data_IF_391071584496
#
_entry.id   IF_391071584496
#
_cell.length_a   1.000
_cell.length_b   1.000
_cell.length_c   1.000
_cell.angle_alpha   90.00
_cell.angle_beta   90.00
_cell.angle_gamma   90.00
#
_symmetry.space_group_name_H-M   'P 1'
#
loop_
_entity.id
_entity.type
_entity.pdbx_description
1 polymer ?
#
# COMPACT_ATOMS: atom_id res chain seq x y z
N UNK A 1 -26.81 14.14 8.06
CA UNK A 1 -26.42 13.14 7.96
C UNK A 1 -25.43 13.37 9.25
N UNK A 2 -24.51 12.21 9.93
CA UNK A 2 -23.48 11.63 11.02
C UNK A 2 -22.34 11.12 9.95
N UNK A 3 -21.14 11.82 10.31
CA UNK A 3 -19.77 11.52 9.07
C UNK A 3 -18.98 11.23 10.48
N UNK A 4 -18.33 9.99 10.22
CA UNK A 4 -17.03 9.62 11.37
C UNK A 4 -15.90 10.41 10.99
N UNK A 5 -15.05 11.25 11.74
CA UNK A 5 -13.74 11.57 11.37
C UNK A 5 -12.73 11.33 12.05
N UNK A 6 -11.67 10.30 11.12
CA UNK A 6 -9.92 10.33 11.26
C UNK A 6 -8.94 10.90 11.35
N UNK A 7 -8.43 10.72 10.49
CA UNK A 7 -7.44 11.22 10.49
C UNK A 7 -7.60 12.57 8.99
N UNK A 8 -8.58 12.46 8.26
CA UNK A 8 -8.98 13.23 7.48
C UNK A 8 -7.89 12.67 5.96
N UNK A 9 -7.98 11.53 6.14
CA UNK A 9 -6.90 11.17 4.97
C UNK A 9 -7.00 10.84 3.77
N UNK A 10 -8.76 10.95 4.11
CA UNK A 10 -9.85 10.09 2.72
C UNK A 10 -9.61 11.12 1.32
N UNK A 11 -9.73 9.62 0.04
CA UNK A 11 -9.06 10.65 -1.07
C UNK A 11 -10.18 9.81 -2.24
N UNK A 12 -11.27 10.01 -1.28
CA UNK A 12 -12.82 9.71 -2.13
C UNK A 12 -13.48 10.39 -1.74
N UNK A 13 -13.78 11.88 -1.25
CA UNK A 13 -14.30 12.67 -0.50
C UNK A 13 -15.26 11.97 0.58
N UNK A 14 -15.15 11.31 1.19
CA UNK A 14 -15.62 10.21 2.43
C UNK A 14 -15.68 10.97 3.29
N UNK A 15 -15.28 12.22 3.58
CA UNK A 15 -15.45 13.02 4.88
C UNK A 15 -15.70 14.68 4.11
N UNK A 16 -15.87 14.69 3.38
CA UNK A 16 -16.27 15.92 2.41
C UNK A 16 -17.98 16.23 2.42
N UNK A 17 -18.82 16.84 3.53
CA UNK A 17 -20.15 16.89 3.25
C UNK A 17 -20.48 18.77 3.07
N UNK A 18 -21.00 18.89 1.83
CA UNK A 18 -20.88 20.25 1.78
C UNK A 18 -22.40 20.76 1.18
N UNK A 19 -23.43 19.53 1.51
CA UNK A 19 -24.92 19.93 1.10
C UNK A 19 -26.13 19.49 1.67
N UNK A 20 -25.79 19.41 3.02
CA UNK A 20 -26.62 18.91 3.95
C UNK A 20 -26.24 19.20 5.42
N UNK A 21 -27.05 19.40 6.36
CA UNK A 21 -26.62 19.44 7.85
C UNK A 21 -26.17 18.23 8.18
N UNK A 22 -25.07 18.35 8.99
CA UNK A 22 -24.12 16.99 9.08
C UNK A 22 -23.47 17.18 10.54
N UNK A 23 -23.34 16.62 11.14
CA UNK A 23 -22.41 16.19 12.26
C UNK A 23 -21.60 15.61 12.33
N UNK A 24 -20.34 16.33 12.37
CA UNK A 24 -18.68 15.60 12.50
C UNK A 24 -18.60 14.72 13.70
N UNK A 25 -18.29 13.16 13.73
CA UNK A 25 -17.88 12.36 14.95
C UNK A 25 -16.77 12.30 14.91
N UNK A 26 -15.60 13.48 15.58
CA UNK A 26 -13.99 12.73 15.74
C UNK A 26 -14.00 12.39 16.73
N UNK A 27 -12.49 11.12 16.86
CA UNK A 27 -12.44 10.10 17.66
C UNK A 27 -11.00 10.83 18.19
N UNK A 28 -10.96 11.94 18.92
CA UNK A 28 -9.89 12.39 19.49
C UNK A 28 -9.55 12.22 20.37
N UNK A 29 -10.43 11.74 21.44
CA UNK A 29 -10.50 11.35 22.81
C UNK A 29 -10.75 9.83 22.68
N UNK A 30 -11.31 9.10 21.59
CA UNK A 30 -11.11 8.14 21.67
C UNK A 30 -9.66 7.23 21.01
N UNK A 31 -8.79 7.26 21.74
CA UNK A 31 -7.47 6.93 21.15
C UNK A 31 -6.22 5.95 22.02
N UNK A 32 -6.89 5.38 22.71
CA UNK A 32 -6.47 4.14 23.49
C UNK A 32 -5.92 3.03 23.28
N UNK A 33 -5.00 2.18 23.50
CA UNK A 33 -5.22 1.36 23.49
C UNK A 33 -5.59 0.49 25.03
N UNK A 34 -6.67 -0.48 24.71
CA UNK A 34 -7.29 -0.88 25.88
C UNK A 34 -6.74 -2.40 26.56
N UNK A 35 -6.46 -3.52 25.89
CA UNK A 35 -5.64 -4.37 26.62
C UNK A 35 -4.80 -4.84 25.32
N UNK A 36 -3.52 -6.01 25.44
CA UNK A 36 -2.52 -6.63 24.82
C UNK A 36 -2.86 -8.21 25.15
N UNK A 37 -3.55 -8.80 24.62
CA UNK A 37 -2.95 -10.51 24.76
C UNK A 37 -1.79 -11.19 24.48
N UNK A 38 -0.65 -11.11 25.19
CA UNK A 38 0.75 -11.83 24.43
C UNK A 38 0.26 -13.30 24.14
N UNK A 39 -0.47 -13.58 24.77
CA UNK A 39 -0.23 -15.11 24.30
C UNK A 39 -0.85 -15.46 22.79
N UNK A 40 -2.70 -14.34 22.71
CA UNK A 40 -3.04 -14.83 21.06
C UNK A 40 -2.57 -13.85 20.37
N UNK A 41 -1.55 -12.61 20.57
CA UNK A 41 -0.86 -11.49 19.71
C UNK A 41 -2.45 -11.01 19.44
N UNK A 42 -3.69 -10.65 19.90
CA UNK A 42 -4.41 -9.16 19.64
C UNK A 42 -4.08 -8.30 20.89
N UNK A 43 -4.41 -6.96 19.89
CA UNK A 43 -4.59 -5.98 20.67
C UNK A 43 -5.56 -5.58 20.69
N UNK A 44 -6.33 -4.65 21.30
CA UNK A 44 -7.89 -4.19 21.62
C UNK A 44 -7.20 -2.57 21.34
N UNK A 45 -8.00 -1.90 21.01
CA UNK A 45 -8.17 -0.37 20.88
C UNK A 45 -9.04 0.67 20.25
N UNK A 46 -8.80 1.93 21.04
CA UNK A 46 -10.09 2.77 20.30
C UNK A 46 -9.58 3.53 18.82
N UNK A 47 -10.63 4.04 17.92
CA UNK A 47 -10.80 3.93 16.39
C UNK A 47 -9.78 5.06 16.20
N UNK A 48 -9.58 6.17 16.77
CA UNK A 48 -8.87 7.30 16.84
C UNK A 48 -7.41 7.18 17.42
N UNK A 49 -6.61 6.03 17.95
CA UNK A 49 -5.65 6.00 18.06
C UNK A 49 -5.08 6.05 16.75
N UNK A 50 -3.59 6.94 16.38
CA UNK A 50 -3.21 7.16 15.01
C UNK A 50 -1.88 5.87 15.16
N UNK A 51 -1.73 5.50 13.92
CA UNK A 51 -0.86 4.29 13.48
C UNK A 51 0.28 4.49 14.00
N UNK A 52 1.08 5.55 13.96
CA UNK A 52 2.81 5.58 14.58
C UNK A 52 2.49 5.63 16.02
N UNK A 53 1.41 5.93 16.31
CA UNK A 53 1.09 5.75 18.13
C UNK A 53 1.38 4.29 18.65
N UNK A 54 -0.05 3.47 18.16
CA UNK A 54 -0.10 2.21 18.42
C UNK A 54 1.46 1.43 18.17
N UNK A 55 1.71 1.40 17.06
CA UNK A 55 3.12 1.19 16.77
C UNK A 55 4.18 1.21 17.91
N UNK A 56 4.27 2.49 18.40
CA UNK A 56 5.28 2.92 19.29
C UNK A 56 5.00 2.19 20.61
N UNK A 57 3.41 2.15 20.95
CA UNK A 57 2.99 1.41 21.91
C UNK A 57 3.28 -0.14 22.25
N UNK A 58 3.02 -0.51 21.19
CA UNK A 58 3.69 -2.13 20.77
C UNK A 58 4.72 -2.43 20.93
N UNK A 59 5.49 -1.79 19.83
CA UNK A 59 6.79 -2.25 19.76
C UNK A 59 7.85 -2.23 21.49
N UNK A 60 7.69 -1.32 22.41
CA UNK A 60 8.00 -0.66 23.77
C UNK A 60 7.56 -2.41 24.16
N UNK A 61 6.10 -3.09 23.65
CA UNK A 61 6.35 -4.35 24.45
C UNK A 61 6.74 -5.51 23.51
N UNK A 62 7.25 -5.60 22.55
CA UNK A 62 7.61 -6.42 21.81
C UNK A 62 6.80 -6.82 21.06
N UNK A 63 5.90 -6.15 20.53
CA UNK A 63 5.05 -6.45 19.37
C UNK A 63 5.17 -4.87 18.06
N UNK A 64 4.45 -5.64 17.21
CA UNK A 64 3.98 -4.83 15.69
C UNK A 64 2.80 -5.32 14.95
N UNK A 65 1.95 -4.32 14.74
CA UNK A 65 0.96 -4.53 13.81
C UNK A 65 1.09 -4.64 12.58
N UNK A 66 2.80 -3.71 11.74
CA UNK A 66 2.93 -3.95 10.77
C UNK A 66 2.62 -3.39 10.24
N UNK A 67 1.38 -2.84 10.06
CA UNK A 67 0.45 -1.97 8.85
C UNK A 67 0.75 -0.60 8.63
N UNK A 68 1.87 -0.46 7.32
CA UNK A 68 1.98 0.44 6.98
C UNK A 68 1.59 1.20 5.86
N UNK A 69 0.75 2.14 5.54
CA UNK A 69 0.25 2.57 4.56
C UNK A 69 0.76 4.10 4.41
N UNK A 70 0.54 4.23 3.52
CA UNK A 70 1.08 5.55 2.33
C UNK A 70 0.54 7.09 3.60
N UNK A 71 -0.80 6.68 4.49
CA UNK A 71 -1.14 7.68 5.03
C UNK A 71 -0.68 7.34 6.66
N UNK A 72 0.48 6.98 6.43
CA UNK A 72 0.97 6.22 8.42
C UNK A 72 0.76 7.40 8.95
N UNK A 73 1.39 8.51 9.03
CA UNK A 73 1.36 9.86 10.00
C UNK A 73 0.23 10.19 10.42
N UNK A 74 -0.86 10.23 9.88
CA UNK A 74 -1.99 10.85 10.22
C UNK A 74 -3.28 10.37 10.13
N UNK A 75 -3.18 8.94 9.52
CA UNK A 75 -4.54 8.46 9.56
C UNK A 75 -4.65 7.49 10.93
N UNK A 76 -5.71 7.37 11.29
CA UNK A 76 -6.25 6.64 12.89
C UNK A 76 -6.41 5.17 12.28
N UNK A 77 -6.22 4.03 13.29
CA UNK A 77 -6.33 2.70 12.94
C UNK A 77 -7.94 2.38 12.80
N UNK A 78 -9.04 3.43 13.49
CA UNK A 78 -10.07 3.56 12.50
C UNK A 78 -10.75 3.66 11.40
N UNK A 79 -9.60 4.62 11.00
CA UNK A 79 -9.68 5.16 9.65
C UNK A 79 -9.57 4.12 8.45
N UNK A 80 -8.14 3.43 9.33
CA UNK A 80 -7.43 1.98 7.95
C UNK A 80 -8.32 1.01 8.18
N UNK A 81 -9.27 0.56 9.01
CA UNK A 81 -10.07 -0.43 9.41
C UNK A 81 -11.34 -0.22 8.28
N UNK A 82 -12.08 1.22 8.19
CA UNK A 82 -13.25 1.96 7.87
C UNK A 82 -13.01 1.85 6.35
N UNK A 83 -11.66 1.54 5.46
CA UNK A 83 -11.52 2.10 4.19
C UNK A 83 -10.85 0.44 3.50
N UNK A 84 -10.38 -0.22 4.78
CA UNK A 84 -9.97 -1.53 3.98
C UNK A 84 -8.53 -1.18 3.69
N UNK A 85 -7.79 -0.11 4.17
CA UNK A 85 -6.21 0.46 3.60
C UNK A 85 -5.62 -0.85 3.65
N UNK A 86 -4.70 -0.78 2.42
CA UNK A 86 -3.47 -1.66 2.40
C UNK A 86 -2.41 -0.78 2.81
N UNK A 87 -1.33 -1.67 3.15
CA UNK A 87 -0.30 -1.48 3.63
C UNK A 87 0.66 -1.78 3.26
N UNK A 88 2.16 -0.92 3.13
CA UNK A 88 3.34 -1.48 1.91
C UNK A 88 3.42 -3.10 2.49
N UNK A 89 3.42 -3.54 3.68
CA UNK A 89 3.80 -4.75 4.26
C UNK A 89 2.76 -5.95 3.43
N UNK A 90 1.51 -5.49 2.98
CA UNK A 90 -0.22 -6.16 2.92
C UNK A 90 0.20 -7.57 2.39
N UNK A 91 1.09 -7.41 1.57
CA UNK A 91 1.70 -9.15 0.93
C UNK A 91 2.17 -9.55 1.55
N UNK A 92 2.42 -9.88 2.78
CA UNK A 92 3.13 -10.62 3.74
C UNK A 92 1.88 -10.75 4.90
N UNK A 93 1.52 -9.42 5.51
CA UNK A 93 0.66 -9.48 6.58
C UNK A 93 -0.76 -9.43 6.39
N UNK A 94 -1.09 -9.02 5.09
CA UNK A 94 -2.65 -8.57 5.39
C UNK A 94 -2.86 -6.92 5.14
N UNK A 95 -4.00 -6.74 4.45
CA UNK A 95 -4.58 -5.33 4.33
C UNK A 95 -4.96 -5.68 6.06
N UNK A 96 -5.39 -4.13 6.42
CA UNK A 96 -5.81 -3.65 7.87
C UNK A 96 -7.17 -4.42 8.25
N UNK A 97 -8.14 -5.03 7.33
CA UNK A 97 -9.14 -5.63 7.33
C UNK A 97 -9.25 -7.40 7.70
N UNK A 98 -7.80 -7.48 7.13
CA UNK A 98 -7.41 -9.41 7.42
C UNK A 98 -6.83 -9.09 8.62
N UNK A 99 -6.78 -8.21 8.97
CA UNK A 99 -5.78 -8.61 10.57
C UNK A 99 -6.54 -8.23 12.11
N UNK A 100 -8.07 -7.29 11.24
CA UNK A 100 -9.29 -7.29 12.27
C UNK A 100 -9.67 -8.89 12.64
N UNK A 101 -10.00 -8.87 14.58
CA UNK A 101 -10.49 -10.02 14.89
C UNK A 101 -11.81 -9.75 15.30
N UNK A 102 -11.88 -8.26 15.89
CA UNK A 102 -13.34 -8.40 16.46
C UNK A 102 -13.49 -7.19 16.30
N UNK A 103 -14.88 -6.70 16.30
CA UNK A 103 -15.28 -5.52 15.71
C UNK A 103 -16.45 -4.47 16.77
N UNK A 104 -16.43 -3.56 17.71
CA UNK A 104 -17.78 -3.25 18.18
C UNK A 104 -17.80 -2.09 17.64
N UNK A 105 -19.12 -1.97 17.21
CA UNK A 105 -20.29 -1.11 16.24
C UNK A 105 -21.13 -0.48 16.92
N UNK A 106 -21.47 1.13 16.83
CA UNK A 106 -22.53 1.89 17.34
C UNK A 106 -23.86 2.26 16.17
N UNK A 107 -24.49 1.37 16.11
CA UNK A 107 -25.56 1.88 14.66
C UNK A 107 -26.62 2.11 15.00
N UNK A 108 -27.23 2.70 14.54
CA UNK A 108 -28.66 3.46 14.84
C UNK A 108 -30.43 2.15 15.61
N UNK A 109 -29.77 0.72 14.57
CA UNK A 109 -30.52 -0.19 14.84
C UNK A 109 -30.55 -1.16 16.37
N UNK A 110 -28.85 -1.11 16.35
CA UNK A 110 -28.12 -1.56 17.90
C UNK A 110 -27.21 -1.40 18.38
N UNK A 111 -26.25 -1.76 18.52
CA UNK A 111 -25.20 -1.74 19.02
C UNK A 111 -24.50 -4.07 18.48
N UNK A 112 -23.85 -3.69 17.85
CA UNK A 112 -22.74 -4.85 17.26
C UNK A 112 -21.74 -5.71 18.10
N UNK A 113 -21.05 -6.45 18.77
CA UNK A 113 -19.99 -7.10 18.79
C UNK A 113 -19.45 -8.28 17.97
N UNK A 114 -19.08 -8.19 17.12
CA UNK A 114 -18.37 -8.92 16.34
C UNK A 114 -16.99 -9.65 16.54
N UNK A 115 -16.65 -10.72 15.68
CA UNK A 115 -15.61 -11.65 15.43
C UNK A 115 -15.38 -12.56 17.04
N UNK A 116 -16.16 -13.36 18.06
CA UNK A 116 -15.66 -13.78 18.88
C UNK A 116 -14.83 -14.91 19.15
N UNK A 117 -14.78 -15.43 18.05
CA UNK A 117 -14.28 -16.61 17.83
C UNK A 117 -13.52 -17.15 16.85
N UNK A 118 -12.24 -17.06 16.98
CA UNK A 118 -11.30 -17.72 15.53
C UNK A 118 -12.30 -18.81 15.05
N UNK A 119 -12.04 -18.49 13.48
CA UNK A 119 -12.80 -19.43 12.32
C UNK A 119 -14.48 -19.96 12.51
N UNK A 120 -14.80 -19.04 13.18
CA UNK A 120 -16.50 -19.90 14.24
C UNK A 120 -17.04 -20.03 12.45
N UNK A 121 -17.86 -20.81 12.09
CA UNK A 121 -19.04 -21.46 11.08
C UNK A 121 -20.43 -21.58 11.56
N UNK A 122 -20.67 -20.41 12.88
CA UNK A 122 -22.09 -20.12 13.03
C UNK A 122 -22.49 -18.68 12.21
N UNK A 123 -22.91 -18.90 11.13
CA UNK A 123 -23.46 -17.61 10.43
C UNK A 123 -22.46 -17.21 9.13
N UNK A 124 -22.72 -15.83 8.69
CA UNK A 124 -22.19 -15.48 8.01
C UNK A 124 -20.78 -14.39 8.53
N UNK A 125 -19.82 -14.15 8.35
CA UNK A 125 -19.08 -13.15 9.16
C UNK A 125 -19.84 -11.78 8.40
N UNK A 126 -20.48 -10.90 9.48
CA UNK A 126 -20.97 -9.78 9.79
C UNK A 126 -19.63 -9.03 9.98
N UNK A 127 -18.24 -8.83 10.18
CA UNK A 127 -17.78 -8.10 10.54
C UNK A 127 -17.17 -7.03 8.57
N UNK A 128 -17.62 -8.26 7.72
CA UNK A 128 -17.40 -7.92 6.79
C UNK A 128 -18.23 -6.84 5.86
N UNK A 129 -19.50 -6.41 6.74
CA UNK A 129 -20.49 -5.49 6.63
C UNK A 129 -19.52 -3.94 6.82
N UNK A 130 -19.19 -4.09 7.76
CA UNK A 130 -18.61 -2.65 8.53
C UNK A 130 -17.24 -2.61 8.13
N UNK A 131 -16.29 -3.00 7.56
CA UNK A 131 -15.14 -3.71 7.23
C UNK A 131 -15.11 -2.73 5.68
N UNK A 132 -14.64 -1.70 5.78
CA UNK A 132 -14.86 -0.92 4.24
C UNK A 132 -15.89 0.01 4.07
N UNK A 133 -16.72 0.13 5.27
CA UNK A 133 -17.91 0.49 4.60
C UNK A 133 -17.97 2.07 5.22
N UNK A 134 -17.08 2.85 5.39
CA UNK A 134 -16.66 3.68 5.50
C UNK A 134 -17.76 5.00 6.57
N UNK A 135 -18.91 4.10 7.40
CA UNK A 135 -19.01 4.84 8.26
C UNK A 135 -20.82 4.84 8.38
N UNK A 136 -21.22 3.67 6.97
CA UNK A 136 -22.36 4.13 6.24
C UNK A 136 -23.11 3.42 7.04
N UNK A 137 -22.93 2.25 8.16
CA UNK A 137 -23.98 1.44 8.54
C UNK A 137 -23.27 1.52 9.82
N UNK A 138 -22.80 2.41 10.48
CA UNK A 138 -22.40 2.52 12.08
C UNK A 138 -20.84 3.35 12.20
N UNK A 139 -20.68 3.71 13.50
CA UNK A 139 -19.30 3.93 14.04
C UNK A 139 -18.54 2.92 14.87
N UNK A 140 -17.51 2.58 14.28
CA UNK A 140 -16.50 1.74 15.16
C UNK A 140 -15.94 2.47 16.34
N UNK A 141 -16.51 1.46 17.42
CA UNK A 141 -16.20 2.21 18.80
C UNK A 141 -14.76 1.65 19.36
N UNK A 142 -14.54 0.42 19.25
CA UNK A 142 -13.16 -0.72 19.63
C UNK A 142 -13.16 -1.42 18.35
N UNK A 143 -12.17 -1.68 18.28
CA UNK A 143 -11.54 -2.87 17.57
C UNK A 143 -10.10 -3.12 17.75
N UNK A 144 -10.66 -5.13 18.01
CA UNK A 144 -9.24 -6.24 18.24
C UNK A 144 -8.22 -6.26 16.74
N UNK A 145 -7.38 -6.22 16.54
CA UNK A 145 -5.92 -6.44 15.73
C UNK A 145 -5.13 -7.52 15.99
N UNK A 146 -4.78 -8.38 15.09
CA UNK A 146 -4.00 -9.47 15.57
C UNK A 146 -2.37 -8.31 15.11
N UNK A 147 -1.48 -8.66 16.34
CA UNK A 147 -0.28 -7.97 16.30
C UNK A 147 0.70 -9.48 15.84
N UNK A 148 1.71 -9.53 15.95
CA UNK A 148 2.87 -10.73 15.73
C UNK A 148 4.18 -9.70 16.74
N UNK A 149 5.35 -10.58 17.64
CA UNK A 149 6.44 -10.19 17.74
C UNK A 149 7.08 -9.02 16.89
N UNK A 150 7.63 -8.51 17.57
CA UNK A 150 8.81 -7.74 16.47
C UNK A 150 9.89 -8.42 16.27
N UNK A 151 10.01 -8.49 14.73
CA UNK A 151 10.92 -9.08 13.81
C UNK A 151 12.36 -8.80 14.28
N UNK A 152 13.24 -10.13 14.34
CA UNK A 152 14.52 -10.54 14.43
C UNK A 152 15.25 -9.94 13.57
N UNK A 153 14.72 -9.72 12.20
CA UNK A 153 15.38 -9.35 11.14
C UNK A 153 13.97 -8.82 9.92
N UNK A 154 14.88 -7.33 9.64
CA UNK A 154 14.20 -6.55 8.62
C UNK A 154 15.39 -6.45 7.26
N UNK A 155 14.86 -6.99 6.09
CA UNK A 155 15.44 -6.30 5.23
C UNK A 155 14.83 -6.05 3.63
N UNK A 156 15.42 -4.83 3.20
CA UNK A 156 14.78 -4.28 2.09
C UNK A 156 15.65 -4.43 1.10
N UNK A 157 15.50 -5.03 -0.07
CA UNK A 157 16.55 -5.06 -1.22
C UNK A 157 16.09 -4.77 -2.88
N UNK A 158 16.73 -3.90 -3.57
CA UNK A 158 16.70 -3.65 -4.95
C UNK A 158 17.00 -4.73 -6.25
N UNK A 159 15.86 -4.74 -7.25
CA UNK A 159 16.01 -5.40 -7.86
C UNK A 159 15.75 -4.90 -9.53
N UNK A 160 16.66 -4.74 -9.87
CA UNK A 160 16.04 -5.03 -11.79
C UNK A 160 16.12 -5.91 -12.87
N UNK A 161 14.49 -5.73 -12.81
CA UNK A 161 14.14 -6.78 -14.05
C UNK A 161 14.48 -6.13 -15.74
N UNK A 162 15.07 -7.21 -16.73
CA UNK A 162 14.61 -6.72 -18.05
C UNK A 162 13.32 -5.94 -18.39
N UNK A 163 11.87 -6.70 -18.06
CA UNK A 163 10.73 -5.65 -18.18
C UNK A 163 9.78 -6.08 -17.35
N UNK A 164 8.60 -5.42 -17.38
CA UNK A 164 7.69 -5.47 -16.49
C UNK A 164 7.42 -6.85 -16.34
N UNK A 165 6.67 -7.48 -17.84
CA UNK A 165 6.33 -8.73 -17.56
C UNK A 165 6.95 -9.65 -17.01
N UNK A 166 8.64 -9.24 -17.35
CA UNK A 166 9.17 -10.23 -16.79
C UNK A 166 9.08 -10.44 -15.28
N UNK A 167 9.18 -9.42 -14.69
CA UNK A 167 8.71 -8.69 -12.82
C UNK A 167 7.56 -9.07 -12.80
N UNK A 168 6.37 -8.97 -13.56
CA UNK A 168 5.60 -9.78 -13.03
C UNK A 168 5.09 -11.03 -12.69
N UNK A 169 5.81 -11.70 -13.79
CA UNK A 169 5.91 -13.39 -13.83
C UNK A 169 6.41 -13.85 -12.39
N UNK A 170 7.63 -13.60 -12.30
CA UNK A 170 8.65 -13.66 -10.94
C UNK A 170 7.69 -13.55 -8.99
N UNK A 171 6.75 -12.59 -9.73
CA UNK A 171 5.98 -12.09 -8.43
C UNK A 171 4.88 -12.98 -8.28
N UNK A 172 4.07 -13.28 -9.36
CA UNK A 172 3.34 -14.30 -9.76
C UNK A 172 3.58 -15.55 -9.35
N UNK A 173 4.98 -15.89 -9.68
CA UNK A 173 5.81 -17.42 -9.45
C UNK A 173 6.00 -17.48 -7.79
N UNK A 174 5.80 -16.92 -6.82
CA UNK A 174 6.10 -16.44 -5.64
C UNK A 174 5.14 -16.54 -4.94
N UNK A 175 4.07 -15.84 -5.47
CA UNK A 175 2.59 -16.04 -4.63
C UNK A 175 1.82 -17.11 -5.26
N UNK A 176 2.41 -18.47 -5.84
CA UNK A 176 2.03 -18.78 -6.15
C UNK A 176 2.58 -20.69 -5.55
N UNK A 177 3.74 -20.16 -5.35
CA UNK A 177 4.63 -21.03 -4.22
C UNK A 177 4.01 -20.64 -2.37
N UNK A 178 3.31 -20.00 -2.66
CA UNK A 178 2.94 -19.35 -0.87
C UNK A 178 4.04 -18.51 -0.17
N UNK A 179 4.98 -18.72 -0.75
CA UNK A 179 6.20 -18.19 -0.31
C UNK A 179 6.46 -16.66 -0.78
N UNK A 180 5.86 -15.04 -0.94
CA UNK A 180 5.95 -13.97 -1.15
C UNK A 180 6.69 -13.38 -0.48
N UNK A 181 7.79 -12.60 -0.14
CA UNK A 181 8.22 -11.42 0.10
C UNK A 181 6.95 -10.69 0.96
N UNK A 182 7.66 -10.13 2.31
CA UNK A 182 6.21 -9.46 2.71
C UNK A 182 6.05 -8.06 2.56
N UNK A 183 6.95 -7.13 1.37
CA UNK A 183 6.85 -6.12 0.65
C UNK A 183 6.85 -6.52 -0.44
N UNK A 184 6.55 -6.52 -1.66
CA UNK A 184 7.08 -6.44 -2.95
C UNK A 184 6.13 -5.15 -3.89
N UNK A 185 6.91 -4.75 -4.56
CA UNK A 185 6.67 -3.45 -5.40
C UNK A 185 7.47 -3.70 -6.49
N UNK A 186 7.18 -3.43 -8.17
CA UNK A 186 7.50 -3.59 -9.07
C UNK A 186 6.91 -2.49 -9.80
N UNK A 187 7.73 -1.63 -10.30
CA UNK A 187 7.62 -0.17 -11.10
C UNK A 187 7.68 -0.52 -12.77
N UNK A 188 7.22 -0.24 -13.15
CA UNK A 188 7.51 -0.05 -14.87
C UNK A 188 8.29 0.34 -15.51
N UNK A 189 8.55 0.81 -16.54
CA UNK A 189 9.84 1.22 -17.28
C UNK A 189 10.02 3.03 -16.74
N UNK A 190 8.96 3.63 -17.16
CA UNK A 190 9.10 4.88 -17.04
C UNK A 190 9.27 5.62 -15.66
N UNK A 191 8.32 4.64 -14.49
CA UNK A 191 8.30 4.84 -13.37
C UNK A 191 9.68 4.68 -12.86
N UNK A 192 10.47 3.43 -13.55
CA UNK A 192 11.67 3.25 -12.83
C UNK A 192 13.03 4.32 -13.64
N UNK A 193 12.61 4.82 -14.38
CA UNK A 193 13.13 6.10 -15.20
C UNK A 193 13.40 7.53 -14.08
N UNK A 194 11.77 7.80 -13.70
CA UNK A 194 11.59 8.52 -12.60
C UNK A 194 12.61 8.67 -11.17
N UNK A 195 12.46 7.09 -10.93
CA UNK A 195 13.05 7.11 -9.90
C UNK A 195 14.56 7.03 -9.55
N UNK A 196 15.10 6.27 -10.99
CA UNK A 196 16.72 6.56 -11.43
C UNK A 196 16.71 8.01 -11.31
N UNK A 197 16.26 8.72 -12.01
CA UNK A 197 16.56 9.98 -11.99
C UNK A 197 16.39 11.13 -10.84
N UNK A 198 15.61 10.60 -10.10
CA UNK A 198 15.45 11.15 -8.99
C UNK A 198 16.62 10.84 -7.77
N UNK A 199 17.30 9.69 -7.92
CA UNK A 199 18.39 8.65 -7.19
C UNK A 199 19.20 9.64 -6.76
N UNK A 200 19.35 10.85 -7.39
CA UNK A 200 20.74 11.69 -7.06
C UNK A 200 22.17 10.87 -8.03
N UNK A 201 22.01 9.65 -8.76
CA UNK A 201 23.12 9.17 -9.77
C UNK A 201 23.87 10.37 -10.52
N UNK A 202 25.12 10.64 -10.76
CA UNK A 202 25.49 11.10 -11.32
C UNK A 202 26.98 10.94 -11.86
N UNK A 203 27.96 11.27 -12.92
CA UNK A 203 29.12 11.24 -13.26
C UNK A 203 29.45 9.89 -13.34
N UNK A 204 30.36 9.74 -12.53
CA UNK A 204 31.47 8.46 -12.32
C UNK A 204 30.21 6.95 -12.22
N UNK A 205 29.48 7.74 -11.14
CA UNK A 205 28.43 6.28 -10.51
C UNK A 205 27.37 5.81 -11.73
N UNK A 206 27.00 7.45 -12.31
CA UNK A 206 25.73 6.55 -13.38
C UNK A 206 26.81 6.37 -14.22
N UNK A 207 27.83 6.44 -15.01
CA UNK A 207 28.14 5.83 -16.07
C UNK A 207 28.58 3.92 -15.69
N UNK A 208 28.85 3.59 -14.06
CA UNK A 208 29.15 2.46 -13.71
C UNK A 208 28.03 1.82 -13.80
N UNK A 209 26.77 2.40 -13.62
CA UNK A 209 25.57 1.83 -13.25
C UNK A 209 25.20 1.26 -14.77
N UNK A 210 24.87 2.63 -16.15
CA UNK A 210 24.64 2.33 -17.02
C UNK A 210 25.48 1.06 -17.95
N UNK A 211 26.86 1.17 -17.72
CA UNK A 211 27.83 0.20 -18.30
C UNK A 211 27.39 -1.40 -17.50
N UNK A 212 27.26 -1.43 -15.91
CA UNK A 212 26.55 -2.56 -15.69
C UNK A 212 25.21 -3.15 -16.32
N UNK A 213 24.22 -2.22 -16.37
CA UNK A 213 22.75 -2.45 -16.47
C UNK A 213 23.03 -3.20 -17.84
N UNK A 214 23.59 -2.33 -18.70
CA UNK A 214 23.98 -3.15 -20.15
C UNK A 214 24.50 -4.30 -20.19
N UNK A 215 25.66 -4.13 -19.37
CA UNK A 215 26.22 -5.60 -19.54
C UNK A 215 25.41 -6.63 -19.18
N UNK A 216 24.53 -6.57 -18.23
CA UNK A 216 23.68 -7.63 -17.69
C UNK A 216 22.41 -7.57 -18.61
N UNK A 217 22.14 -6.57 -19.80
CA UNK A 217 20.71 -6.94 -20.35
C UNK A 217 19.79 -6.47 -19.64
N UNK A 218 19.92 -5.37 -18.68
CA UNK A 218 18.57 -5.22 -17.68
C UNK A 218 18.95 -3.20 -18.04
N UNK A 219 19.19 -2.65 -18.90
CA UNK A 219 19.32 -0.94 -19.22
C UNK A 219 17.93 -0.91 -19.51
N UNK A 220 17.27 0.02 -19.17
CA UNK A 220 15.97 0.76 -18.96
C UNK A 220 14.82 -0.48 -18.65
N UNK A 221 15.57 -1.23 -17.41
CA UNK A 221 14.30 -2.14 -17.32
C UNK A 221 13.67 -1.62 -15.89
N UNK A 222 13.21 -2.59 -15.25
CA UNK A 222 11.61 -2.66 -13.99
C UNK A 222 12.50 -2.24 -12.61
N UNK A 223 12.67 -1.55 -11.85
CA UNK A 223 12.92 -1.37 -10.05
C UNK A 223 11.92 -2.29 -9.78
N UNK A 224 12.29 -3.54 -9.20
CA UNK A 224 11.79 -3.80 -7.97
C UNK A 224 12.37 -3.74 -6.91
N UNK A 225 11.45 -3.16 -5.38
CA UNK A 225 11.91 -3.47 -4.43
C UNK A 225 11.09 -4.53 -3.77
N UNK A 226 11.91 -5.62 -2.86
CA UNK A 226 10.88 -6.47 -1.92
C UNK A 226 11.53 -6.17 -0.75
N UNK A 227 10.94 -7.20 0.36
CA UNK A 227 11.53 -6.81 1.87
C UNK A 227 10.64 -8.10 2.48
N UNK A 228 11.54 -8.36 3.29
CA UNK A 228 11.49 -9.73 4.57
C UNK A 228 11.39 -9.40 5.58
N UNK A 229 10.38 -9.47 6.81
CA UNK A 229 10.78 -9.45 8.42
C UNK A 229 10.15 -10.79 9.24
N UNK A 230 10.85 -10.88 9.92
CA UNK A 230 10.51 -12.23 10.77
C UNK A 230 12.06 -12.70 11.44
N UNK A 231 11.88 -14.10 11.80
CA UNK A 231 12.69 -14.67 12.55
C UNK A 231 14.02 -14.93 11.58
N UNK A 232 15.15 -14.60 11.75
CA UNK A 232 16.45 -14.33 10.90
C UNK A 232 16.69 -15.88 10.21
N UNK A 233 16.18 -16.89 10.57
CA UNK A 233 16.57 -18.38 9.76
C UNK A 233 15.31 -18.66 8.57
N UNK A 234 14.06 -18.23 8.81
CA UNK A 234 13.04 -18.17 8.00
C UNK A 234 13.05 -17.07 6.91
N UNK A 235 13.57 -15.52 7.41
CA UNK A 235 13.87 -14.64 6.72
C UNK A 235 14.93 -15.26 5.26
N UNK A 236 15.99 -15.89 5.94
CA UNK A 236 17.13 -16.50 4.70
C UNK A 236 16.70 -17.42 3.95
N UNK A 237 15.89 -18.53 4.24
CA UNK A 237 15.42 -19.06 3.48
C UNK A 237 14.05 -18.98 2.52
N UNK A 238 13.21 -17.59 2.60
CA UNK A 238 12.57 -17.43 2.12
C UNK A 238 13.04 -16.48 0.94
N UNK A 239 14.34 -15.77 1.37
CA UNK A 239 14.74 -14.96 0.65
C UNK A 239 15.10 -15.31 -0.02
N UNK A 240 15.80 -16.78 -0.04
CA UNK A 240 17.04 -17.76 -0.59
C UNK A 240 15.88 -18.14 -1.91
N UNK A 241 14.76 -19.09 -1.90
CA UNK A 241 14.01 -18.93 -2.26
C UNK A 241 13.79 -18.03 -3.59
N UNK A 242 13.28 -16.99 -3.15
CA UNK A 242 13.17 -15.34 -3.82
C UNK A 242 13.92 -15.12 -4.85
N UNK A 243 14.89 -15.24 -4.50
CA UNK A 243 16.32 -15.31 -5.43
C UNK A 243 16.68 -16.31 -6.39
N UNK A 244 16.81 -17.99 -6.14
CA UNK A 244 16.27 -18.47 -7.35
C UNK A 244 15.26 -18.21 -8.08
N UNK A 245 14.15 -17.82 -7.88
CA UNK A 245 12.69 -17.30 -8.76
C UNK A 245 13.36 -16.09 -9.59
N UNK A 246 13.95 -15.27 -9.07
CA UNK A 246 14.21 -13.51 -10.03
C UNK A 246 15.11 -13.72 -10.67
N UNK A 247 16.17 -15.20 -10.32
CA UNK A 247 17.10 -15.19 -11.48
C UNK A 247 16.77 -16.04 -13.21
N UNK A 248 15.34 -16.70 -12.57
CA UNK A 248 15.18 -17.78 -13.94
C UNK A 248 14.29 -16.25 -14.80
N UNK A 249 13.65 -15.37 -14.12
CA UNK A 249 13.55 -13.97 -14.88
C UNK A 249 13.84 -13.09 -14.86
N UNK A 250 15.68 -13.72 -15.37
CA UNK A 250 16.63 -12.26 -15.50
C UNK A 250 17.19 -11.12 -14.59
N UNK A 251 16.29 -11.56 -13.34
CA UNK A 251 16.61 -10.35 -12.46
C UNK A 251 18.13 -9.86 -11.97
N UNK A 252 18.48 -8.76 -11.87
CA UNK A 252 19.92 -8.34 -11.39
C UNK A 252 19.60 -8.13 -10.30
N UNK A 253 20.22 -8.32 -8.90
CA UNK A 253 20.52 -7.55 -7.95
C UNK A 253 21.49 -6.37 -7.79
N UNK A 254 20.53 -5.11 -7.23
CA UNK A 254 21.10 -3.74 -6.42
C UNK A 254 21.71 -3.86 -5.64
N UNK A 255 22.77 -2.76 -5.35
CA UNK A 255 23.79 -2.98 -3.83
C UNK A 255 22.79 -2.24 -2.70
N UNK A 256 22.75 -3.46 -1.75
CA UNK A 256 21.71 -2.59 -0.91
C UNK A 256 21.32 -1.07 -0.25
N UNK A 257 22.40 -0.31 -0.75
CA UNK A 257 21.88 0.66 -0.65
C UNK A 257 20.63 0.97 -1.15
N UNK A 258 20.19 0.68 -2.31
CA UNK A 258 18.60 0.40 -2.97
C UNK A 258 17.73 0.45 -2.35
N UNK A 259 17.46 -0.80 -1.29
CA UNK A 259 16.48 -1.35 -0.38
C UNK A 259 16.64 -0.03 0.65
N UNK A 260 17.72 0.05 1.44
CA UNK A 260 17.37 1.21 2.50
C UNK A 260 17.35 2.49 2.51
N UNK A 261 17.38 3.27 1.02
CA UNK A 261 17.43 4.31 0.51
C UNK A 261 15.62 4.39 0.60
N UNK A 262 15.48 3.32 -0.20
CA UNK A 262 13.43 3.16 -0.30
C UNK A 262 13.06 3.10 1.07
N UNK A 263 13.54 2.47 2.09
CA UNK A 263 12.74 2.03 3.49
C UNK A 263 12.77 3.59 4.28
N UNK A 264 14.05 4.44 4.15
CA UNK A 264 14.29 5.40 4.39
C UNK A 264 12.95 6.95 4.27
N UNK A 265 13.13 6.73 2.65
CA UNK A 265 12.20 7.64 1.95
C UNK A 265 10.76 7.77 1.60
N UNK A 266 10.50 5.84 2.05
CA UNK A 266 9.41 5.63 1.37
C UNK A 266 7.82 6.54 1.88
N UNK A 267 8.15 7.36 2.94
CA UNK A 267 6.83 8.70 3.09
C UNK A 267 7.17 9.71 2.46
N UNK A 268 7.90 9.88 1.72
CA UNK A 268 8.16 11.25 1.04
C UNK A 268 7.62 11.24 0.03
N UNK A 269 6.96 10.52 -1.02
CA UNK A 269 6.54 10.84 -2.06
C UNK A 269 5.23 11.62 -2.26
N UNK A 270 4.26 11.29 -1.12
CA UNK A 270 3.18 12.68 -0.98
C UNK A 270 3.17 13.90 -0.85
N UNK A 271 4.41 14.26 -0.50
CA UNK A 271 5.19 15.51 -0.25
C UNK A 271 5.21 16.25 -1.27
N UNK A 272 6.32 14.83 -2.64
CA UNK A 272 6.57 16.01 -3.71
C UNK A 272 5.14 16.43 -4.65
N UNK A 273 3.85 15.85 -4.06
CA UNK A 273 2.72 16.43 -4.82
C UNK A 273 2.80 17.75 -4.94
N UNK A 274 3.25 18.60 -3.33
CA UNK A 274 2.99 19.68 -3.52
C UNK A 274 4.28 20.73 -3.60
N UNK A 275 4.95 20.29 -3.83
CA UNK A 275 6.07 20.93 -4.71
C UNK A 275 5.85 21.05 -6.66
N UNK A 276 5.34 20.08 -6.96
CA UNK A 276 4.46 19.78 -8.54
C UNK A 276 3.63 20.59 -8.68
N UNK A 277 2.71 20.49 -7.46
CA UNK A 277 1.49 21.54 -7.54
C UNK A 277 1.64 22.79 -8.16
N UNK A 278 2.85 23.58 -7.19
CA UNK A 278 3.17 25.01 -6.85
C UNK A 278 4.12 24.94 -8.38
N UNK A 279 4.64 23.83 -8.97
CA UNK A 279 5.58 24.49 -10.25
C UNK A 279 4.46 24.34 -11.27
N UNK A 280 3.27 24.08 -11.31
CA UNK A 280 2.28 23.85 -12.45
C UNK A 280 2.05 22.64 -13.00
N UNK A 281 2.15 21.37 -11.85
CA UNK A 281 1.95 20.10 -12.81
C UNK A 281 0.89 19.55 -11.40
N UNK A 282 -0.12 18.77 -12.78
CA UNK A 282 -1.22 18.43 -11.91
C UNK A 282 -0.68 16.38 -12.02
N UNK A 283 -0.84 16.19 -10.50
CA UNK A 283 -0.60 15.22 -10.10
C UNK A 283 -1.61 14.38 -9.49
N UNK A 284 -1.96 13.28 -9.81
CA UNK A 284 -3.00 12.15 -9.50
C UNK A 284 -2.21 11.04 -9.58
N UNK A 285 -3.34 9.84 -8.87
CA UNK A 285 -3.18 8.80 -8.56
C UNK A 285 -4.46 8.01 -9.05
N UNK A 286 -4.23 6.83 -9.63
CA UNK A 286 -5.76 5.60 -9.82
C UNK A 286 -4.97 4.43 -9.30
N UNK A 287 -5.40 4.06 -8.05
CA UNK A 287 -5.19 2.45 -7.97
C UNK A 287 -6.49 1.61 -8.43
N UNK A 288 -6.18 0.09 -8.69
CA UNK A 288 -7.08 -1.14 -9.26
C UNK A 288 -6.38 -2.29 -8.50
N UNK A 289 -7.33 -3.09 -8.92
CA UNK A 289 -6.57 -4.73 -8.99
C UNK A 289 -7.09 -5.42 -9.61
N UNK A 290 -6.48 -6.84 -10.31
CA UNK A 290 -7.45 -7.25 -11.25
C UNK A 290 -6.52 -8.92 -11.16
N UNK A 291 -7.10 -9.84 -12.02
CA UNK A 291 -6.80 -11.14 -11.85
C UNK A 291 -5.19 -11.35 -13.00
N UNK A 292 -4.34 -12.44 -12.53
CA UNK A 292 -3.00 -12.00 -13.30
C UNK A 292 -3.16 -12.37 -14.80
N UNK A 293 -4.61 -13.03 -15.12
CA UNK A 293 -4.31 -12.95 -16.82
C UNK A 293 -5.39 -11.65 -17.20
N UNK A 294 -5.55 -10.78 -16.49
CA UNK A 294 -6.20 -9.33 -17.17
C UNK A 294 -5.26 -8.10 -16.78
N UNK A 295 -4.22 -8.59 -15.90
CA UNK A 295 -3.27 -7.31 -15.69
C UNK A 295 -2.44 -6.85 -16.74
N UNK A 296 -2.33 -7.61 -17.76
CA UNK A 296 -1.97 -6.71 -19.14
C UNK A 296 -3.04 -5.75 -19.69
N UNK A 297 -3.61 -6.30 -20.15
CA UNK A 297 -5.00 -5.35 -20.78
C UNK A 297 -5.70 -4.50 -19.84
N UNK A 298 -5.33 -4.53 -18.56
CA UNK A 298 -5.94 -3.41 -17.51
C UNK A 298 -4.79 -2.10 -17.53
N UNK A 299 -3.45 -2.85 -17.50
CA UNK A 299 -2.59 -1.53 -17.40
C UNK A 299 -3.03 -0.74 -18.67
N UNK A 300 -2.67 -1.33 -19.94
CA UNK A 300 -3.01 -1.52 -21.31
C UNK A 300 -3.88 -0.20 -21.38
N UNK A 301 -5.25 -0.67 -21.20
CA UNK A 301 -6.17 0.29 -20.77
C UNK A 301 -6.17 1.02 -20.33
N UNK A 302 -5.68 1.47 -19.13
CA UNK A 302 -5.48 2.52 -17.88
C UNK A 302 -4.31 3.71 -18.63
N UNK A 303 -3.21 2.95 -19.11
CA UNK A 303 -2.35 3.97 -19.97
C UNK A 303 -3.01 4.74 -20.97
N UNK A 304 -3.77 3.70 -21.97
CA UNK A 304 -4.10 4.28 -23.43
C UNK A 304 -4.57 5.17 -22.84
N UNK A 305 -6.09 5.40 -22.13
CA UNK A 305 -7.08 6.25 -21.69
C UNK A 305 -6.72 7.45 -21.11
N UNK A 306 -5.70 7.16 -20.23
CA UNK A 306 -4.86 8.61 -19.50
C UNK A 306 -4.51 9.44 -20.74
N UNK A 307 -3.44 8.33 -21.67
CA UNK A 307 -2.44 9.27 -22.69
C UNK A 307 -3.88 10.22 -23.88
N UNK A 308 -4.54 9.58 -24.25
CA UNK A 308 -5.86 9.85 -24.76
C UNK A 308 -6.38 11.14 -24.33
N UNK A 309 -6.78 11.21 -23.02
CA UNK A 309 -7.48 12.42 -22.24
C UNK A 309 -6.60 13.56 -21.82
N UNK A 310 -4.79 13.36 -21.60
CA UNK A 310 -4.28 14.10 -21.31
C UNK A 310 -3.33 14.65 -22.45
N UNK A 311 -3.31 14.00 -23.60
CA UNK A 311 -2.02 14.43 -24.45
C UNK A 311 -0.82 13.83 -24.09
N UNK A 312 0.44 14.07 -23.83
CA UNK A 312 1.69 13.27 -23.44
C UNK A 312 1.55 13.01 -21.60
N UNK A 313 1.30 12.70 -20.78
CA UNK A 313 1.62 12.67 -19.39
C UNK A 313 2.71 11.79 -19.31
N UNK A 314 3.36 11.86 -18.05
CA UNK A 314 3.96 11.03 -17.51
C UNK A 314 3.36 10.08 -16.82
N UNK A 315 3.04 8.80 -16.93
CA UNK A 315 2.14 7.88 -16.20
C UNK A 315 3.14 6.54 -15.65
N UNK A 316 3.79 6.94 -15.01
CA UNK A 316 4.15 5.63 -14.18
C UNK A 316 3.58 4.88 -13.35
N UNK A 317 3.75 3.52 -13.37
CA UNK A 317 2.84 2.10 -13.01
C UNK A 317 3.74 0.88 -12.21
N UNK A 318 2.98 1.05 -11.10
CA UNK A 318 3.60 -0.43 -10.45
C UNK A 318 2.93 -1.40 -9.76
N UNK A 319 3.26 -2.58 -9.44
CA UNK A 319 2.39 -3.20 -8.91
C UNK A 319 2.90 -3.24 -7.46
N UNK A 320 1.32 -2.82 -6.55
CA UNK A 320 1.96 -2.54 -5.30
C UNK A 320 1.37 -3.54 -4.33
N UNK A 321 0.49 -4.07 -4.18
CA UNK A 321 0.16 -5.20 -3.43
C UNK A 321 0.23 -7.13 -3.93
N UNK A 322 0.23 -7.65 -3.57
CA UNK A 322 0.39 -9.07 -4.74
C UNK A 322 -0.23 -10.23 -3.72
N UNK A 323 -1.69 -10.93 -4.50
CA UNK A 323 -2.17 -11.59 -4.03
C UNK A 323 -1.94 -13.70 -4.89
N UNK A 324 -2.46 -14.32 -3.97
CA UNK A 324 -2.20 -15.78 -5.38
C UNK A 324 -2.98 -15.33 -6.10
N UNK A 325 -4.18 -14.94 -6.76
CA UNK A 325 -5.15 -14.63 -7.88
C UNK A 325 -4.84 -13.37 -8.77
N UNK A 326 -4.04 -12.09 -8.03
CA UNK A 326 -4.06 -11.20 -8.77
C UNK A 326 -3.29 -10.25 -8.22
N UNK A 327 -2.88 -9.05 -8.94
CA UNK A 327 -2.44 -7.96 -7.76
C UNK A 327 -3.03 -6.62 -8.25
N UNK A 328 -2.29 -5.78 -7.46
CA UNK A 328 -3.10 -4.27 -7.39
C UNK A 328 -1.75 -3.67 -8.44
N UNK A 329 -2.33 -3.03 -9.66
CA UNK A 329 -1.93 -1.35 -10.13
C UNK A 329 -2.34 -0.29 -9.66
N UNK A 330 -0.75 0.41 -9.50
CA UNK A 330 -0.65 1.82 -8.90
C UNK A 330 -0.66 2.79 -9.88
N UNK A 331 -1.10 3.52 -10.35
CA UNK A 331 -0.72 4.69 -11.60
C UNK A 331 -0.51 5.90 -10.96
N UNK A 332 0.68 6.71 -10.96
CA UNK A 332 0.83 8.02 -10.88
C UNK A 332 0.80 8.61 -11.80
N UNK A 333 0.22 9.93 -12.07
CA UNK A 333 0.05 10.61 -13.43
C UNK A 333 0.55 12.21 -13.36
N UNK A 334 1.55 12.27 -14.22
CA UNK A 334 1.66 14.10 -13.96
C UNK A 334 1.53 14.85 -15.61
N UNK A 335 0.88 15.36 -15.14
CA UNK A 335 0.52 16.33 -16.83
C UNK A 335 0.61 17.80 -16.33
N UNK A 336 0.92 18.92 -17.03
CA UNK A 336 0.84 20.68 -16.79
C UNK A 336 -0.54 20.44 -16.39
N UNK A 337 -1.16 21.41 -15.85
CA UNK A 337 -2.32 21.86 -15.27
C UNK A 337 -3.10 23.07 -16.67
N UNK A 338 -3.96 22.42 -16.46
CA UNK A 338 -4.81 23.22 -17.27
C UNK A 338 -5.48 24.39 -16.98
N UNK A 339 -5.77 25.20 -17.36
CA UNK A 339 -7.14 26.37 -16.65
C UNK A 339 -8.33 25.81 -16.07
N UNK A 340 -9.05 24.57 -15.75
CA UNK A 340 -10.07 24.05 -15.15
C UNK A 340 -8.92 22.66 -14.59
N UNK A 341 -8.26 22.37 -13.72
CA UNK A 341 -7.63 21.02 -13.29
C UNK A 341 -8.16 19.92 -12.68
N UNK A 342 -9.54 20.28 -12.26
CA UNK A 342 -10.69 19.85 -12.02
C UNK A 342 -11.65 19.32 -12.75
N UNK A 343 -12.06 19.88 -14.16
CA UNK A 343 -12.19 18.91 -15.24
C UNK A 343 -11.46 18.26 -16.15
N UNK A 344 -10.33 18.49 -16.05
CA UNK A 344 -9.27 17.91 -16.41
C UNK A 344 -9.04 16.50 -16.14
N UNK A 345 -9.03 16.50 -15.01
CA UNK A 345 -8.92 15.32 -13.93
C UNK A 345 -9.92 14.50 -14.26
N UNK A 346 -11.31 14.81 -14.21
CA UNK A 346 -12.35 14.36 -14.17
C UNK A 346 -12.92 13.53 -15.59
N UNK A 347 -12.13 14.33 -16.12
CA UNK A 347 -12.24 13.89 -18.03
C UNK A 347 -11.15 12.43 -18.29
N UNK A 348 -10.04 12.55 -17.51
CA UNK A 348 -8.74 11.89 -17.44
C UNK A 348 -9.24 10.72 -16.74
N UNK A 349 -9.55 10.77 -15.53
CA UNK A 349 -10.47 9.97 -14.94
C UNK A 349 -11.71 8.62 -15.60
N UNK A 350 -12.57 9.71 -16.03
CA UNK A 350 -13.99 8.69 -16.93
C UNK A 350 -13.55 7.74 -17.85
N UNK A 351 -11.50 8.58 -18.42
CA UNK A 351 -11.03 7.89 -19.61
C UNK A 351 -10.75 6.42 -19.26
N UNK A 352 -10.20 6.51 -18.07
CA UNK A 352 -9.59 5.62 -17.66
C UNK A 352 -10.50 4.54 -16.99
N UNK A 353 -11.49 4.46 -16.84
CA UNK A 353 -12.65 3.58 -15.94
C UNK A 353 -13.79 3.03 -16.59
#
# INVERSE_FOLDING_TARGET
>A
AVVPFGGGTSVVDGVDVTDRLTVGVAFWEMNSVLDLDTETGEVRVQPGIGGPELERWLEARGFTWGHIPQSWERATVGGYVATRSAGQTSTGFGRADATVTKLRIAAPVADFDLGRAPGTAAGPDLKQVFLGSEGSFGIITEIALRVRPLPEKKVYEGLLFPSFVAGKRAFRQLALDRVPADMMRLSDAEESAVNLAMSGLSGITKQAFDRYTALRKVAGGCLAIVGWEGPADVVAARRAHAYAVFRQFGAVRLPATVGRSWEKNRFAAPYLRDDLLDAGYLVETLETANEWSQLDATYDAVHDGLRGALGDPLVGTHLSHIYPTGASLYFTVITPLADDPVAQWKAAKAAAT
#
